data_IF_992628362045
#
_entry.id   IF_992628362045
#
_cell.length_a   1.000
_cell.length_b   1.000
_cell.length_c   1.000
_cell.angle_alpha   90.00
_cell.angle_beta   90.00
_cell.angle_gamma   90.00
#
_symmetry.space_group_name_H-M   'P 1'
#
loop_
_entity.id
_entity.type
_entity.pdbx_description
1 polymer ?
#
# COMPACT_ATOMS: atom_id res chain seq x y z
N UNK A 1 -10.40 10.09 8.68
CA UNK A 1 -9.73 10.19 7.77
C UNK A 1 -8.81 8.68 7.43
N UNK A 2 -8.12 8.27 8.68
CA UNK A 2 -7.84 6.97 9.57
C UNK A 2 -8.28 5.72 9.23
N UNK A 3 -9.90 6.03 9.11
CA UNK A 3 -10.93 4.68 8.55
C UNK A 3 -10.86 4.55 6.78
N UNK A 4 -10.98 6.00 6.29
CA UNK A 4 -10.59 5.89 5.10
C UNK A 4 -9.68 5.52 4.51
N UNK A 5 -8.61 5.65 5.01
CA UNK A 5 -7.50 5.33 4.17
C UNK A 5 -7.09 3.82 4.55
N UNK A 6 -7.80 3.19 5.77
CA UNK A 6 -8.08 1.36 5.80
C UNK A 6 -9.28 1.02 4.54
N UNK A 7 -10.10 1.36 4.58
CA UNK A 7 -10.93 0.77 3.47
C UNK A 7 -10.00 1.17 2.17
N UNK A 8 -9.45 2.44 1.87
CA UNK A 8 -8.91 2.42 0.29
C UNK A 8 -7.71 1.74 0.42
N UNK A 9 -6.74 1.20 1.27
CA UNK A 9 -5.90 0.63 1.01
C UNK A 9 -6.01 -1.19 1.28
N UNK A 10 -7.73 -1.42 1.80
CA UNK A 10 -7.95 -2.65 1.43
C UNK A 10 -8.53 -3.08 -0.06
N UNK A 11 -8.99 -1.95 -0.97
CA UNK A 11 -8.94 -1.87 -1.92
C UNK A 11 -8.11 -1.92 -2.87
N UNK A 12 -6.99 -1.35 -2.92
CA UNK A 12 -5.88 -1.26 -3.23
C UNK A 12 -5.04 -2.64 -3.29
N UNK A 13 -5.04 -3.32 -2.17
CA UNK A 13 -4.54 -4.52 -1.50
C UNK A 13 -5.25 -5.30 -2.78
N UNK A 14 -6.32 -5.80 -2.99
CA UNK A 14 -7.19 -6.57 -4.22
C UNK A 14 -6.58 -6.28 -4.95
N UNK A 15 -6.99 -4.96 -5.43
CA UNK A 15 -5.84 -4.78 -6.82
C UNK A 15 -4.73 -4.76 -7.30
N UNK A 16 -3.74 -5.12 -6.20
CA UNK A 16 -2.24 -5.48 -6.08
C UNK A 16 -2.20 -6.92 -6.44
N UNK A 17 -3.08 -8.05 -5.36
CA UNK A 17 -3.28 -9.11 -5.15
C UNK A 17 -3.90 -9.98 -6.68
N UNK A 18 -4.71 -8.88 -7.46
CA UNK A 18 -5.03 -9.72 -8.75
C UNK A 18 -3.73 -9.38 -9.46
N UNK A 19 -3.35 -8.35 -9.57
CA UNK A 19 -1.89 -7.89 -10.52
C UNK A 19 -1.17 -9.12 -10.32
N UNK A 20 -0.49 -9.10 -8.98
CA UNK A 20 -0.03 -10.47 -8.71
C UNK A 20 -0.12 -11.82 -9.33
N UNK A 21 -1.63 -12.08 -8.91
CA UNK A 21 -1.80 -13.66 -9.47
C UNK A 21 -1.36 -13.48 -11.21
N UNK A 22 -2.17 -12.45 -11.73
CA UNK A 22 -2.23 -12.39 -13.40
C UNK A 22 -0.29 -12.34 -13.58
N UNK A 23 0.26 -11.69 -12.78
CA UNK A 23 1.70 -12.10 -13.24
C UNK A 23 1.89 -13.44 -13.19
N UNK A 24 1.98 -14.15 -12.24
CA UNK A 24 2.72 -15.50 -11.87
C UNK A 24 1.55 -16.43 -12.86
N UNK A 25 0.47 -16.07 -12.97
CA UNK A 25 0.13 -16.56 -13.61
C UNK A 25 0.45 -17.02 -14.97
N UNK A 26 1.17 -15.88 -15.85
CA UNK A 26 1.79 -16.21 -17.18
C UNK A 26 2.94 -16.80 -16.85
N UNK A 27 3.42 -16.65 -15.60
CA UNK A 27 5.02 -17.23 -15.43
C UNK A 27 5.89 -15.81 -15.70
N UNK A 28 5.25 -14.74 -15.59
CA UNK A 28 5.90 -13.01 -15.48
C UNK A 28 6.42 -12.95 -17.38
N UNK A 29 5.88 -13.97 -18.15
CA UNK A 29 6.04 -13.37 -19.39
C UNK A 29 5.21 -12.23 -20.24
N UNK A 30 3.64 -12.10 -19.29
CA UNK A 30 2.48 -11.27 -20.22
C UNK A 30 2.75 -10.10 -18.79
N UNK A 31 2.50 -8.51 -19.34
CA UNK A 31 2.29 -7.75 -18.82
C UNK A 31 0.69 -7.69 -17.92
N UNK A 32 0.66 -7.56 -16.89
CA UNK A 32 -0.73 -7.12 -15.96
C UNK A 32 -0.98 -6.03 -16.90
N UNK A 33 -2.58 -6.16 -16.40
CA UNK A 33 -3.47 -5.27 -17.02
C UNK A 33 -3.37 -3.12 -16.44
N UNK A 34 -2.79 -2.47 -17.43
CA UNK A 34 -2.54 -1.06 -17.27
C UNK A 34 -3.05 -0.80 -16.48
N UNK A 35 -4.48 -0.55 -16.99
CA UNK A 35 -5.78 0.30 -16.10
C UNK A 35 -5.79 -0.41 -15.05
N UNK A 36 -5.49 -1.35 -14.89
CA UNK A 36 -5.37 -2.19 -13.32
C UNK A 36 -4.51 -1.66 -12.43
N UNK A 37 -3.57 -1.62 -13.00
CA UNK A 37 -1.88 -1.37 -12.35
C UNK A 37 -2.42 -0.26 -12.01
N UNK A 38 -2.78 1.62 -12.98
CA UNK A 38 -3.20 2.70 -12.87
C UNK A 38 -3.95 3.05 -11.31
N UNK A 39 -5.07 2.07 -11.61
CA UNK A 39 -6.18 2.30 -10.83
C UNK A 39 -5.89 2.10 -9.38
N UNK A 40 -4.75 0.60 -9.38
CA UNK A 40 -4.47 0.33 -7.87
C UNK A 40 -3.43 1.12 -7.04
N UNK A 41 -2.51 1.75 -8.07
CA UNK A 41 -1.39 2.74 -7.65
C UNK A 41 -2.32 4.23 -7.52
N UNK A 42 -3.13 4.94 -7.52
CA UNK A 42 -4.00 5.85 -7.37
C UNK A 42 -4.67 5.59 -6.29
N UNK A 43 -4.97 4.44 -6.14
CA UNK A 43 -5.73 4.24 -5.41
C UNK A 43 -4.87 4.02 -3.37
N UNK A 44 -3.53 3.22 -3.87
CA UNK A 44 -2.64 3.19 -3.04
C UNK A 44 -1.90 4.67 -2.82
N UNK A 45 -1.65 5.41 -3.80
CA UNK A 45 -1.29 7.21 -3.55
C UNK A 45 -2.74 7.81 -2.63
N UNK A 46 -3.72 7.53 -2.78
CA UNK A 46 -4.81 8.36 -2.22
C UNK A 46 -4.72 7.76 -1.07
N UNK A 47 -4.56 6.62 -0.51
CA UNK A 47 -4.75 5.95 1.11
C UNK A 47 -3.38 6.40 1.15
N UNK A 48 -2.53 6.52 0.92
CA UNK A 48 -1.12 6.99 1.94
C UNK A 48 -1.42 8.48 2.25
N UNK A 49 -1.95 9.69 1.23
CA UNK A 49 -1.96 10.61 1.29
C UNK A 49 -3.56 10.88 2.32
N UNK A 50 -4.15 10.01 2.91
CA UNK A 50 -5.23 9.83 3.74
C UNK A 50 -4.74 9.58 5.57
N UNK A 51 -3.59 8.48 5.15
CA UNK A 51 -3.17 8.20 6.36
C UNK A 51 -1.77 9.36 7.08
N UNK A 52 -1.40 9.73 6.23
CA UNK A 52 -0.60 11.22 6.75
C UNK A 52 -1.65 12.21 7.27
N UNK A 53 -2.76 12.51 6.11
CA UNK A 53 -3.66 13.61 6.99
C UNK A 53 -4.27 12.56 8.19
N UNK A 54 -4.37 11.50 8.72
CA UNK A 54 -4.94 10.64 9.57
C UNK A 54 -3.86 10.86 10.86
N UNK A 55 -2.93 10.51 10.58
CA UNK A 55 -1.65 10.98 11.53
C UNK A 55 -1.49 11.98 12.06
N UNK A 56 -1.33 13.49 11.17
CA UNK A 56 -1.34 14.58 11.15
C UNK A 56 -2.49 15.34 12.61
N UNK A 57 -4.01 14.97 11.80
CA UNK A 57 -5.01 15.50 12.98
C UNK A 57 -4.88 14.04 14.40
N UNK A 58 -4.02 13.31 14.66
CA UNK A 58 -3.96 12.97 15.71
C UNK A 58 -3.06 13.74 16.79
N UNK A 59 -3.79 13.46 17.82
CA UNK A 59 -3.17 14.33 19.08
C UNK A 59 -1.55 14.20 19.63
N UNK A 60 -0.96 12.63 18.87
CA UNK A 60 0.27 12.55 18.94
C UNK A 60 0.81 13.30 17.60
N UNK A 61 -0.10 13.35 16.72
CA UNK A 61 1.09 13.98 15.32
C UNK A 61 2.06 12.95 14.59
N UNK A 62 2.99 13.22 14.29
CA UNK A 62 4.06 12.53 13.83
C UNK A 62 4.95 12.40 14.89
N UNK A 63 4.77 13.55 16.54
CA UNK A 63 5.92 13.60 17.40
C UNK A 63 6.27 12.10 18.11
N UNK A 64 5.07 11.29 17.92
CA UNK A 64 5.32 9.84 18.56
C UNK A 64 6.70 8.97 17.46
N UNK A 65 7.11 9.34 16.43
CA UNK A 65 7.78 8.53 15.50
C UNK A 65 7.56 7.36 15.46
N UNK A 66 8.80 6.64 15.29
CA UNK A 66 8.88 5.24 15.58
C UNK A 66 8.05 4.15 16.90
N UNK A 67 7.86 4.66 17.27
CA UNK A 67 6.82 3.95 18.75
C UNK A 67 5.71 3.99 18.04
N UNK A 68 5.10 5.15 17.67
CA UNK A 68 3.57 4.80 16.61
C UNK A 68 3.65 3.48 15.48
N UNK A 69 2.74 2.65 15.75
CA UNK A 69 2.51 2.01 14.21
C UNK A 69 2.09 2.39 12.95
N UNK A 70 1.39 3.73 13.32
CA UNK A 70 0.65 4.03 12.31
C UNK A 70 1.95 5.00 11.34
N UNK A 71 2.47 5.33 12.17
CA UNK A 71 3.83 6.19 11.27
C UNK A 71 5.17 4.97 10.78
N UNK A 72 5.16 4.02 11.49
CA UNK A 72 6.27 2.41 10.94
C UNK A 72 5.13 2.02 9.74
N UNK A 73 3.94 1.86 10.04
CA UNK A 73 2.92 1.49 8.38
C UNK A 73 3.41 2.51 7.30
N UNK A 74 3.04 3.98 7.78
CA UNK A 74 3.55 4.83 6.49
C UNK A 74 4.93 4.70 6.04
N UNK A 75 5.84 4.15 6.92
CA UNK A 75 7.37 4.09 6.34
C UNK A 75 7.24 2.84 5.34
N UNK A 76 6.96 2.19 5.51
CA UNK A 76 6.28 0.76 4.84
C UNK A 76 5.81 1.42 3.70
N UNK A 77 4.84 1.61 3.96
CA UNK A 77 3.91 2.06 2.68
C UNK A 77 4.58 3.20 1.51
N UNK A 78 5.11 4.02 2.23
CA UNK A 78 6.20 4.77 1.11
C UNK A 78 7.64 3.50 -0.10
N UNK A 79 8.13 2.53 0.95
CA UNK A 79 8.56 2.11 0.70
C UNK A 79 8.16 1.05 -0.37
N UNK A 80 6.92 0.58 0.25
CA UNK A 80 6.28 0.11 -0.91
C UNK A 80 6.08 0.77 -2.32
N UNK A 81 5.53 1.80 -1.96
CA UNK A 81 5.48 2.68 -2.76
C UNK A 81 6.28 2.83 -4.45
N UNK A 82 7.84 3.48 -3.69
CA UNK A 82 8.66 3.32 -4.39
C UNK A 82 8.74 2.01 -5.14
N UNK A 83 8.78 0.57 -4.85
CA UNK A 83 8.95 -0.15 -5.31
C UNK A 83 7.73 -0.43 -6.44
N UNK A 84 6.99 -0.29 -5.95
CA UNK A 84 5.31 0.05 -7.25
C UNK A 84 6.10 0.61 -8.60
N UNK A 85 6.09 1.68 -7.56
CA UNK A 85 6.87 3.00 -9.04
C UNK A 85 7.55 2.54 -9.52
N UNK A 86 8.68 1.56 -9.05
CA UNK A 86 9.74 1.05 -9.96
C UNK A 86 9.32 -0.10 -11.26
N UNK A 87 8.29 -0.77 -10.35
CA UNK A 87 7.71 -1.55 -11.26
C UNK A 87 7.24 -1.36 -12.62
N UNK A 88 6.11 -0.15 -12.34
CA UNK A 88 5.44 0.59 -13.47
C UNK A 88 5.85 0.89 -14.10
N UNK A 89 6.86 2.69 -13.91
CA UNK A 89 6.99 3.54 -14.09
C UNK A 89 8.86 2.89 -14.93
N UNK A 90 9.45 2.39 -14.09
CA UNK A 90 10.77 1.40 -14.50
C UNK A 90 10.65 0.46 -15.07
N UNK A 91 9.50 -0.43 -15.33
CA UNK A 91 9.50 -1.48 -16.27
C UNK A 91 7.78 -1.68 -17.08
N UNK A 92 7.28 -1.78 -16.69
CA UNK A 92 6.05 -1.85 -16.85
C UNK A 92 5.42 -0.88 -18.43
N UNK A 93 5.60 0.37 -18.44
CA UNK A 93 5.78 1.35 -19.46
C UNK A 93 6.72 1.13 -20.06
N UNK A 94 7.80 0.41 -20.25
CA UNK A 94 8.90 0.62 -20.84
C UNK A 94 8.98 -0.79 -21.81
N UNK A 95 8.18 -1.38 -21.23
CA UNK A 95 7.64 -2.42 -21.67
C UNK A 95 8.84 -3.87 -21.61
N UNK A 96 8.92 -3.65 -20.16
CA UNK A 96 10.21 -4.40 -19.66
C UNK A 96 9.63 -5.81 -18.65
N UNK A 97 9.77 -7.02 -18.81
CA UNK A 97 9.04 -7.86 -17.92
C UNK A 97 9.62 -7.07 -16.65
N UNK A 98 8.50 -7.87 -16.04
CA UNK A 98 8.83 -7.39 -14.51
C UNK A 98 9.36 -8.33 -13.07
N UNK A 99 10.68 -7.78 -12.66
CA UNK A 99 11.18 -8.51 -11.93
C UNK A 99 10.20 -9.42 -10.89
N UNK A 100 9.97 -10.70 -10.82
CA UNK A 100 9.47 -11.63 -9.40
C UNK A 100 9.90 -11.13 -8.23
N UNK A 101 10.75 -11.38 -8.14
CA UNK A 101 11.11 -11.26 -6.34
C UNK A 101 11.07 -9.35 -5.98
N UNK A 102 10.90 -8.35 -6.87
CA UNK A 102 10.28 -6.71 -6.66
C UNK A 102 9.20 -6.90 -6.73
N UNK A 103 8.11 -7.84 -7.79
CA UNK A 103 6.67 -8.22 -7.05
C UNK A 103 6.25 -8.86 -5.56
N UNK A 104 7.36 -9.53 -5.47
CA UNK A 104 6.95 -10.15 -4.33
C UNK A 104 7.54 -9.44 -2.87
N UNK A 105 8.47 -8.63 -2.94
CA UNK A 105 8.83 -7.65 -2.19
C UNK A 105 7.94 -6.59 -2.05
N UNK A 106 7.45 -6.00 -3.14
CA UNK A 106 6.76 -4.33 -2.94
C UNK A 106 4.88 -5.18 -2.21
N UNK A 107 4.35 -6.46 -2.92
CA UNK A 107 3.37 -6.91 -2.15
C UNK A 107 3.30 -7.21 -0.50
N UNK A 108 4.22 -7.80 -0.53
CA UNK A 108 4.90 -8.37 1.02
C UNK A 108 5.03 -7.01 2.18
N UNK A 109 6.09 -6.60 1.57
CA UNK A 109 6.10 -5.25 2.45
C UNK A 109 5.18 -4.35 2.77
N UNK A 110 3.97 -4.18 1.60
CA UNK A 110 2.61 -3.42 1.70
C UNK A 110 2.00 -4.53 2.28
N UNK A 111 1.59 -5.25 2.74
CA UNK A 111 0.91 -6.25 2.97
C UNK A 111 1.21 -6.23 4.83
N UNK A 112 2.07 -6.16 5.09
CA UNK A 112 2.54 -5.93 6.21
C UNK A 112 2.29 -4.72 6.87
N UNK A 113 2.80 -3.68 6.34
CA UNK A 113 2.65 -2.27 6.31
C UNK A 113 0.73 -2.18 6.98
N UNK A 114 0.37 -3.05 5.84
CA UNK A 114 -1.50 -2.64 6.68
C UNK A 114 -1.70 -3.48 7.46
N UNK A 115 -1.00 -4.79 7.55
CA UNK A 115 -1.25 -5.50 8.87
C UNK A 115 -1.19 -4.74 10.16
N UNK A 116 0.35 -3.39 9.95
CA UNK A 116 0.41 -2.98 11.31
C UNK A 116 -0.54 -1.76 11.37
N UNK A 117 -1.55 -1.49 10.42
CA UNK A 117 -2.16 0.09 10.22
C UNK A 117 -3.42 -0.78 10.88
N UNK A 118 -3.83 -1.81 10.53
CA UNK A 118 -4.96 -2.53 11.16
C UNK A 118 -4.66 -2.69 12.94
N UNK A 119 -3.90 -3.51 13.14
CA UNK A 119 -3.37 -3.39 14.59
C UNK A 119 -3.63 -1.69 15.01
N UNK A 120 -2.43 -0.96 14.60
CA UNK A 120 -3.08 0.48 15.12
C UNK A 120 -4.15 0.46 15.22
N UNK A 121 -5.05 0.86 14.73
CA UNK A 121 -6.47 1.31 14.38
C UNK A 121 -7.56 0.26 15.38
N UNK A 122 -7.37 -0.89 15.71
CA UNK A 122 -7.98 -1.39 16.08
C UNK A 122 -7.46 -1.83 17.65
N UNK A 123 -6.29 -1.32 17.81
CA UNK A 123 -5.60 -1.34 19.13
C UNK A 123 -5.89 -0.10 19.74
N UNK A 124 -6.50 0.74 19.27
CA UNK A 124 -6.98 2.07 19.55
C UNK A 124 -8.37 2.25 20.17
N UNK A 125 -8.89 2.48 21.70
CA UNK A 125 -10.54 2.73 21.76
C UNK A 125 -10.72 3.50 21.23
N UNK A 126 -10.43 4.59 20.56
CA UNK A 126 -11.15 5.56 20.26
C UNK A 126 -11.13 5.55 18.41
N UNK A 127 -9.97 4.76 17.49
CA UNK A 127 -10.55 4.17 16.71
C UNK A 127 -11.26 3.28 16.19
N UNK A 128 -11.72 2.39 16.77
CA UNK A 128 -12.89 1.27 16.00
C UNK A 128 -14.54 1.74 16.59
N UNK A 129 -14.27 3.49 16.87
CA UNK A 129 -15.78 4.06 16.95
C UNK A 129 -16.33 4.59 15.61
N UNK A 130 -15.26 4.47 14.38
CA UNK A 130 -15.76 5.31 13.04
C UNK A 130 -15.05 4.59 11.78
N UNK A 131 -15.41 3.07 12.30
CA UNK A 131 -15.63 2.11 11.24
C UNK A 131 -16.98 2.04 11.06
#
# INVERSE_FOLDING_TARGET
MLGWSVVIFAVAALGGLALAVMHFRSGGKERPSTGLAVVHGLAAALAVVLLIAGIANSAAGFSAGLSSLAVVALVLFVVAALGGAYLFLGKHLRGESLPSAVVVIHGGVAALAFVLLLVFVFSTPAAAAIL
#
